data_IF_384558004296
#
_entry.id   IF_384558004296
#
_cell.length_a   1.000
_cell.length_b   1.000
_cell.length_c   1.000
_cell.angle_alpha   90.00
_cell.angle_beta   90.00
_cell.angle_gamma   90.00
#
_symmetry.space_group_name_H-M   'P 1'
#
loop_
_entity.id
_entity.type
_entity.pdbx_description
1 polymer ?
#
# COMPACT_ATOMS: atom_id res chain seq x y z
N UNK A 1 36.16 -15.39 5.40
CA UNK A 1 34.60 -15.55 5.43
C UNK A 1 34.05 -14.93 6.06
N UNK A 2 34.01 -13.50 6.48
CA UNK A 2 32.99 -12.80 7.33
C UNK A 2 32.58 -11.92 6.54
N UNK A 3 32.60 -11.32 5.52
CA UNK A 3 32.68 -10.55 4.73
C UNK A 3 30.64 -10.54 4.21
N UNK A 4 30.79 -11.78 3.92
CA UNK A 4 29.52 -12.29 3.66
C UNK A 4 28.13 -12.79 4.13
N UNK A 5 28.64 -12.79 5.83
CA UNK A 5 27.48 -13.14 6.90
C UNK A 5 27.20 -11.45 7.19
N UNK A 6 27.76 -10.79 7.20
CA UNK A 6 26.90 -8.97 7.45
C UNK A 6 26.27 -8.65 6.37
N UNK A 7 26.69 -9.13 4.69
CA UNK A 7 25.86 -8.39 3.63
C UNK A 7 24.22 -9.24 4.12
N UNK A 8 24.13 -10.93 4.25
CA UNK A 8 23.05 -11.68 4.80
C UNK A 8 21.81 -10.87 5.51
N UNK A 9 23.45 -10.49 6.54
CA UNK A 9 21.79 -10.27 8.02
C UNK A 9 21.43 -8.69 7.74
N UNK A 10 21.95 -7.71 6.60
CA UNK A 10 21.53 -6.59 6.50
C UNK A 10 20.61 -6.68 5.23
N UNK A 11 20.44 -7.60 4.04
CA UNK A 11 19.73 -7.67 3.53
C UNK A 11 18.32 -8.74 3.84
N UNK A 12 18.07 -9.25 5.06
CA UNK A 12 16.91 -9.27 6.06
C UNK A 12 16.67 -8.05 6.58
N UNK A 13 17.30 -6.60 7.04
CA UNK A 13 16.27 -5.70 7.56
C UNK A 13 15.57 -4.66 6.70
N UNK A 14 16.21 -5.24 5.05
CA UNK A 14 15.03 -4.19 4.18
C UNK A 14 13.74 -5.10 3.44
N UNK A 15 13.50 -6.40 4.82
CA UNK A 15 12.18 -6.48 4.38
C UNK A 15 11.14 -5.78 5.10
N UNK A 16 10.95 -4.42 4.77
CA UNK A 16 9.59 -3.61 5.35
C UNK A 16 8.59 -4.02 4.81
N UNK A 17 7.79 -5.20 5.21
CA UNK A 17 6.56 -5.88 4.49
C UNK A 17 5.78 -4.55 4.81
N UNK A 18 5.00 -3.97 3.82
CA UNK A 18 4.41 -3.04 3.95
C UNK A 18 2.85 -3.94 4.23
N UNK A 19 2.37 -3.21 5.85
CA UNK A 19 1.35 -3.58 6.34
C UNK A 19 0.14 -3.63 5.18
N UNK A 20 -0.72 -3.94 4.69
CA UNK A 20 -1.65 -3.45 4.22
C UNK A 20 -3.23 -4.30 4.60
N UNK A 21 -4.28 -3.70 4.78
CA UNK A 21 -5.28 -4.82 5.22
C UNK A 21 -6.69 -3.79 4.31
N UNK A 22 -7.90 -3.89 5.01
CA UNK A 22 -8.88 -2.63 4.45
C UNK A 22 -9.50 -2.91 3.26
N UNK A 23 -9.22 -3.92 2.53
CA UNK A 23 -9.19 -4.22 0.72
C UNK A 23 -10.20 -4.00 0.57
N UNK A 24 -10.81 -3.41 -0.54
CA UNK A 24 -11.51 -3.19 -1.37
C UNK A 24 -11.28 -3.76 -2.82
N UNK A 25 -12.46 -4.49 -3.99
CA UNK A 25 -11.91 -4.78 -5.20
C UNK A 25 -12.95 -3.49 -5.72
N UNK A 26 -12.66 -3.15 -7.26
CA UNK A 26 -13.44 -2.68 -8.41
C UNK A 26 -12.91 -3.42 -9.21
N UNK A 27 -14.05 -3.11 -10.59
CA UNK A 27 -14.17 -3.22 -11.89
C UNK A 27 -12.82 -2.97 -12.47
N UNK A 28 -11.84 -3.24 -13.87
CA UNK A 28 -11.04 -2.89 -14.77
C UNK A 28 -12.08 -2.52 -16.11
N UNK A 29 -11.58 -1.24 -16.42
CA UNK A 29 -12.11 -0.88 -17.92
C UNK A 29 -11.56 -1.22 -18.95
N UNK A 30 -11.70 -1.44 -20.30
CA UNK A 30 -11.19 -1.32 -21.76
C UNK A 30 -11.37 -0.27 -22.43
N UNK A 31 -10.09 0.22 -22.65
CA UNK A 31 -9.62 1.26 -23.67
C UNK A 31 -10.33 0.90 -24.95
N UNK A 32 -11.25 1.91 -25.50
CA UNK A 32 -12.11 1.67 -26.46
C UNK A 32 -10.68 1.68 -28.20
N UNK A 33 -9.88 2.55 -27.67
CA UNK A 33 -8.69 3.19 -28.74
C UNK A 33 -7.53 2.03 -28.82
N UNK A 34 -7.40 1.46 -27.44
CA UNK A 34 -6.11 0.62 -27.56
C UNK A 34 -6.72 -0.87 -27.48
N UNK A 35 -7.95 -1.29 -26.91
CA UNK A 35 -7.86 -2.55 -25.96
C UNK A 35 -7.74 -2.70 -25.18
N UNK A 36 -6.76 -2.42 -24.29
CA UNK A 36 -6.12 -2.19 -23.12
C UNK A 36 -6.89 -2.23 -22.00
N UNK A 37 -6.65 -2.80 -20.70
CA UNK A 37 -7.52 -2.68 -20.21
C UNK A 37 -6.73 -1.52 -18.47
N UNK A 38 -7.61 -0.78 -18.23
CA UNK A 38 -7.18 0.54 -17.32
C UNK A 38 -8.12 0.50 -15.61
N UNK A 39 -7.74 1.12 -14.78
CA UNK A 39 -8.44 0.93 -14.16
C UNK A 39 -8.72 2.52 -13.39
N UNK A 40 -9.87 2.66 -12.59
CA UNK A 40 -10.21 4.41 -12.43
C UNK A 40 -9.63 4.38 -10.65
N UNK A 41 -9.19 5.06 -10.31
CA UNK A 41 -8.89 5.40 -8.75
C UNK A 41 -10.22 5.67 -8.31
N UNK A 42 -10.46 7.00 -8.73
CA UNK A 42 -11.80 8.23 -8.75
C UNK A 42 -12.27 8.69 -10.01
N UNK A 43 -13.06 9.24 -10.09
CA UNK A 43 -13.62 9.87 -11.68
C UNK A 43 -12.73 10.31 -12.66
N UNK A 44 -11.41 10.61 -11.82
CA UNK A 44 -10.02 11.50 -12.51
C UNK A 44 -8.80 10.74 -12.57
N UNK A 45 -8.23 10.19 -12.23
CA UNK A 45 -7.34 9.33 -11.82
C UNK A 45 -6.88 8.04 -12.60
N UNK A 46 -6.84 7.40 -13.33
CA UNK A 46 -6.80 6.29 -14.45
C UNK A 46 -5.24 5.53 -14.56
N UNK A 47 -4.81 4.58 -13.98
CA UNK A 47 -3.78 3.53 -13.69
C UNK A 47 -3.94 2.30 -14.70
N UNK A 48 -2.94 2.47 -15.55
CA UNK A 48 -2.85 1.24 -17.02
C UNK A 48 -2.65 -0.02 -16.00
N UNK A 49 -2.96 -1.57 -16.23
CA UNK A 49 -2.57 -2.89 -16.33
C UNK A 49 -1.36 -2.90 -15.67
N UNK A 50 -1.19 -3.45 -14.95
CA UNK A 50 -0.14 -4.42 -14.02
C UNK A 50 0.71 -2.70 -13.21
N UNK A 51 -0.23 -1.59 -13.40
CA UNK A 51 0.78 -0.60 -12.59
C UNK A 51 -0.15 -0.42 -11.06
N UNK A 52 0.25 -0.21 -10.32
CA UNK A 52 -0.03 0.40 -8.81
C UNK A 52 0.24 1.72 -8.45
N UNK A 53 -0.66 2.81 -7.81
CA UNK A 53 -0.91 3.86 -7.15
C UNK A 53 -1.26 4.15 -5.52
N UNK A 54 -0.67 4.38 -5.01
CA UNK A 54 -0.61 4.81 -3.78
C UNK A 54 -1.65 6.45 -3.61
N UNK A 55 -2.93 6.07 -3.37
CA UNK A 55 -3.73 7.38 -3.02
C UNK A 55 -3.04 8.45 -2.08
N UNK A 56 -3.57 9.49 -2.19
CA UNK A 56 -3.47 10.45 -1.36
C UNK A 56 -3.92 10.13 0.62
N UNK A 57 -5.48 9.20 0.44
CA UNK A 57 -6.31 8.71 1.84
C UNK A 57 -5.51 6.99 1.83
N UNK A 58 -4.40 6.82 1.60
CA UNK A 58 -3.24 5.64 2.09
C UNK A 58 -4.26 4.67 1.41
N UNK A 59 -4.53 4.29 0.53
CA UNK A 59 -4.93 3.24 0.06
C UNK A 59 -3.60 2.62 -1.61
N UNK A 60 -2.94 1.46 -0.99
CA UNK A 60 -2.41 1.54 -2.12
C UNK A 60 -3.35 0.34 -3.69
N UNK A 61 -3.47 0.99 -4.33
CA UNK A 61 -4.40 0.40 -5.37
C UNK A 61 -3.24 -0.34 -6.66
N UNK A 62 -3.90 -1.42 -6.84
CA UNK A 62 -3.00 -2.89 -8.37
C UNK A 62 -4.17 -2.60 -9.23
N UNK A 63 -4.30 -2.26 -10.53
CA UNK A 63 -4.98 -2.70 -11.63
C UNK A 63 -4.46 -3.55 -12.24
N UNK A 64 -5.40 -4.93 -11.94
CA UNK A 64 -4.99 -6.03 -13.01
C UNK A 64 -6.04 -6.38 -14.31
N UNK A 65 -5.65 -7.73 -14.88
CA UNK A 65 -6.39 -7.26 -16.03
C UNK A 65 -8.08 -7.67 -16.54
N UNK A 66 -8.27 -7.40 -15.04
CA UNK A 66 -10.34 -7.17 -15.27
C UNK A 66 -10.81 -6.89 -13.68
N UNK A 67 -9.61 -6.59 -12.99
CA UNK A 67 -10.12 -6.00 -11.53
C UNK A 67 -9.06 -5.25 -11.17
N UNK A 68 -9.64 -4.02 -10.15
CA UNK A 68 -8.56 -3.25 -9.04
C UNK A 68 -8.89 -3.89 -8.08
N UNK A 69 -7.66 -3.95 -7.40
CA UNK A 69 -7.70 -3.98 -5.67
C UNK A 69 -6.80 -3.11 -5.18
N UNK A 70 -7.43 -2.40 -4.35
CA UNK A 70 -7.20 -1.28 -3.24
C UNK A 70 -7.00 -1.75 -1.67
N UNK A 71 -6.13 -1.57 -0.84
CA UNK A 71 -5.65 -1.78 0.16
C UNK A 71 -5.10 -1.08 1.40
N UNK A 72 -5.75 -0.64 2.16
CA UNK A 72 -5.59 0.66 2.92
C UNK A 72 -4.05 0.13 3.56
N UNK A 73 -2.89 0.94 3.64
CA UNK A 73 -1.43 0.69 4.29
C UNK A 73 -1.56 1.58 5.56
N UNK A 74 -0.44 1.42 6.08
CA UNK A 74 0.26 2.05 7.59
C UNK A 74 -1.26 2.54 8.41
N UNK A 75 -1.56 3.80 8.64
CA UNK A 75 -2.85 3.83 9.57
C UNK A 75 -4.25 3.15 9.01
N UNK A 76 -4.09 3.25 7.55
CA UNK A 76 -5.63 2.36 7.09
C UNK A 76 -5.54 1.49 6.86
N UNK A 77 -4.53 0.40 7.11
CA UNK A 77 -4.41 -1.11 7.27
C UNK A 77 -5.64 -1.34 8.13
N UNK A 78 -5.55 -1.02 8.91
CA UNK A 78 -7.19 -1.22 9.75
C UNK A 78 -6.90 -0.95 11.54
N UNK A 79 -7.73 -2.23 12.18
CA UNK A 79 -7.52 -1.09 13.65
C UNK A 79 -6.60 -1.30 14.56
N UNK A 80 -6.00 -0.64 14.85
CA UNK A 80 -5.20 -0.47 16.20
C UNK A 80 -5.45 -0.74 17.37
N UNK A 81 -4.83 -1.74 18.07
CA UNK A 81 -5.25 -2.00 19.72
C UNK A 81 -3.87 -0.92 20.46
N UNK A 82 -4.29 0.43 20.67
CA UNK A 82 -3.20 1.35 21.49
C UNK A 82 -3.22 1.00 22.80
N UNK A 83 -2.03 0.64 22.99
CA UNK A 83 -2.36 0.49 25.03
C UNK A 83 -2.53 1.38 25.50
N UNK A 84 -2.90 1.20 26.55
CA UNK A 84 -2.93 2.63 27.58
C UNK A 84 -1.79 3.75 28.45
N UNK A 85 -1.75 4.96 28.15
CA UNK A 85 -0.07 5.59 28.47
C UNK A 85 0.48 5.50 27.07
N UNK A 86 -0.39 5.38 26.20
CA UNK A 86 0.28 5.28 24.94
C UNK A 86 -0.63 6.38 23.95
N UNK A 87 -0.19 6.76 22.88
CA UNK A 87 -0.99 7.76 21.09
C UNK A 87 -0.19 7.04 20.31
N UNK A 88 -1.27 7.12 19.05
CA UNK A 88 -0.76 7.15 18.13
C UNK A 88 -0.18 8.42 17.17
N UNK A 89 1.26 8.76 16.85
CA UNK A 89 1.40 9.38 15.70
C UNK A 89 1.62 9.22 14.66
N UNK A 90 0.94 9.95 13.47
CA UNK A 90 1.06 9.49 12.30
C UNK A 90 2.70 10.40 11.43
N UNK A 91 3.04 9.65 10.96
CA UNK A 91 4.39 9.50 9.89
C UNK A 91 3.44 9.92 8.38
N UNK A 92 3.61 11.23 8.11
CA UNK A 92 3.25 11.39 6.28
C UNK A 92 4.12 10.31 5.25
N UNK A 93 3.45 9.60 4.55
CA UNK A 93 2.47 10.18 4.11
C UNK A 93 1.29 8.80 4.65
N UNK A 94 2.00 8.01 5.35
CA UNK A 94 0.43 6.77 5.59
C UNK A 94 1.19 6.08 7.25
N UNK A 95 2.67 6.25 7.03
CA UNK A 95 3.25 5.52 8.62
C UNK A 95 2.43 6.20 10.04
N UNK A 96 2.74 5.49 11.01
CA UNK A 96 2.56 5.67 12.03
C UNK A 96 3.60 5.35 12.70
N UNK A 97 3.34 5.95 14.21
CA UNK A 97 4.42 5.50 15.39
C UNK A 97 3.49 5.33 16.69
N UNK A 98 3.88 4.33 17.50
CA UNK A 98 3.38 4.63 18.98
C UNK A 98 4.16 5.05 19.66
N UNK A 99 3.69 6.21 20.82
CA UNK A 99 4.89 7.04 21.17
C UNK A 99 4.05 7.13 22.72
N UNK A 100 4.66 7.29 23.88
CA UNK A 100 4.07 7.68 25.52
C UNK A 100 3.30 8.92 24.74
N UNK A 101 1.92 8.91 26.14
CA UNK A 101 1.21 9.97 26.13
C UNK A 101 1.93 11.05 26.68
#
# INVERSE_FOLDING_TARGET
>A
MTIMSIVWALLLLVQTVVVQGSCYVDYAYRDEKTGNPFCMLDNTTRIEENTWYLTPDCFNCSCGRGWMSCCGVGFQAGVFRIPKGFRMQLVPPCDFIIVPE
#
